data_IF_450072403939
#
_entry.id   IF_450072403939
#
_cell.length_a   1.000
_cell.length_b   1.000
_cell.length_c   1.000
_cell.angle_alpha   90.00
_cell.angle_beta   90.00
_cell.angle_gamma   90.00
#
_symmetry.space_group_name_H-M   'P 1'
#
loop_
_entity.id
_entity.type
_entity.pdbx_description
1 polymer ?
#
# COMPACT_ATOMS: atom_id res chain seq x y z
N UNK A 1 11.80 -9.56 15.23
CA UNK A 1 11.27 -8.40 14.55
C UNK A 1 9.99 -7.62 15.44
N UNK A 2 9.58 -6.94 15.95
CA UNK A 2 8.18 -6.31 16.34
C UNK A 2 8.17 -5.06 16.08
N UNK A 3 7.24 -5.62 14.63
CA UNK A 3 6.81 -4.17 14.29
C UNK A 3 5.35 -3.75 15.03
N UNK A 4 5.03 -3.05 15.64
CA UNK A 4 3.89 -2.41 16.47
C UNK A 4 2.90 -1.96 15.30
N UNK A 5 2.27 -2.39 14.79
CA UNK A 5 0.80 -2.59 13.65
C UNK A 5 -0.17 -1.82 14.64
N UNK A 6 -0.61 -0.93 14.53
CA UNK A 6 -1.41 -0.10 14.73
C UNK A 6 -2.60 0.09 13.75
N UNK A 7 -3.71 -0.89 13.59
CA UNK A 7 -4.41 -0.27 12.33
C UNK A 7 -5.79 -0.41 13.27
N UNK A 8 -6.38 0.70 13.14
CA UNK A 8 -7.49 1.72 13.63
C UNK A 8 -8.48 1.41 12.22
N UNK A 9 -9.45 0.81 12.08
CA UNK A 9 -10.14 0.31 11.32
C UNK A 9 -11.73 0.70 11.85
N UNK A 10 -12.58 1.76 10.92
CA UNK A 10 -14.22 1.92 11.39
C UNK A 10 -15.02 1.38 10.27
N UNK A 11 -15.96 0.41 10.86
CA UNK A 11 -16.71 -0.54 10.48
C UNK A 11 -18.05 0.24 11.14
N UNK A 12 -18.56 0.94 10.49
CA UNK A 12 -20.60 0.66 10.32
C UNK A 12 -20.75 1.13 12.22
N UNK A 13 -20.30 2.37 12.75
CA UNK A 13 -20.11 2.34 14.03
C UNK A 13 -19.76 1.95 15.44
N UNK A 14 -18.48 1.07 14.99
CA UNK A 14 -17.75 0.66 16.10
C UNK A 14 -16.04 0.72 15.54
N UNK A 15 -15.15 1.07 16.64
CA UNK A 15 -13.54 0.97 16.56
C UNK A 15 -13.34 -0.52 16.61
N UNK A 16 -12.30 -0.59 15.96
CA UNK A 16 -11.67 -2.06 15.43
C UNK A 16 -10.30 -1.55 15.88
N UNK A 17 -9.50 -2.35 16.53
CA UNK A 17 -7.81 -2.09 16.87
C UNK A 17 -7.62 -3.70 16.70
N UNK A 18 -7.13 -3.62 15.49
CA UNK A 18 -6.41 -4.98 14.84
C UNK A 18 -5.26 -4.58 14.67
N UNK A 19 -4.54 -5.97 15.85
CA UNK A 19 -3.15 -6.32 15.73
C UNK A 19 -2.80 -7.45 14.44
N UNK A 20 -2.60 -6.66 13.28
CA UNK A 20 -1.56 -7.93 12.17
C UNK A 20 -0.48 -8.43 12.48
N UNK A 21 -0.03 -9.39 12.28
CA UNK A 21 1.09 -10.37 12.36
C UNK A 21 1.76 -10.85 11.37
N UNK A 22 2.37 -9.49 10.40
CA UNK A 22 3.17 -9.69 8.91
C UNK A 22 4.18 -10.69 8.97
N UNK A 23 3.90 -12.08 8.59
CA UNK A 23 5.22 -12.96 8.17
C UNK A 23 5.49 -12.05 7.66
N UNK A 24 7.22 -11.69 7.39
CA UNK A 24 7.65 -11.25 6.24
C UNK A 24 9.14 -11.88 6.02
N UNK A 25 9.44 -12.91 5.73
CA UNK A 25 10.99 -14.03 5.43
C UNK A 25 11.77 -12.93 4.87
N UNK A 26 13.01 -12.72 6.04
CA UNK A 26 14.61 -12.53 5.22
C UNK A 26 15.20 -10.90 5.41
N UNK A 27 15.47 -10.21 5.83
CA UNK A 27 16.83 -10.27 6.41
C UNK A 27 17.24 -8.68 7.31
N UNK A 28 18.50 -9.07 8.14
CA UNK A 28 18.46 -8.69 9.29
C UNK A 28 18.93 -6.70 9.09
N UNK A 29 18.08 -6.25 9.59
CA UNK A 29 18.72 -4.93 10.09
C UNK A 29 17.55 -4.60 11.31
N UNK A 30 18.67 -3.79 11.95
CA UNK A 30 18.44 -3.59 13.49
C UNK A 30 17.14 -1.99 13.94
N UNK A 31 16.90 -1.79 12.68
CA UNK A 31 16.44 -0.70 13.27
C UNK A 31 14.15 -1.05 13.84
N UNK A 32 13.81 0.02 14.74
CA UNK A 32 12.92 -0.09 15.08
C UNK A 32 12.18 0.58 14.44
N UNK A 33 10.74 0.42 14.03
CA UNK A 33 9.88 0.81 13.23
C UNK A 33 8.06 0.71 13.75
N UNK A 34 7.45 2.24 12.97
CA UNK A 34 6.02 2.36 13.69
C UNK A 34 5.36 2.39 12.30
N UNK A 35 4.38 1.93 11.87
CA UNK A 35 3.07 2.59 11.33
C UNK A 35 1.86 2.40 11.86
N UNK A 36 1.01 3.34 11.25
CA UNK A 36 -0.28 3.58 11.41
C UNK A 36 -1.37 3.30 10.39
N UNK A 37 -2.13 2.88 10.02
CA UNK A 37 -3.77 2.88 9.04
C UNK A 37 -4.54 3.27 9.78
N UNK A 38 -5.40 3.82 8.59
CA UNK A 38 -7.01 4.11 9.00
C UNK A 38 -7.29 3.71 7.36
N UNK A 39 -8.64 2.46 7.29
CA UNK A 39 -9.10 2.22 6.28
C UNK A 39 -10.67 2.71 6.68
N UNK A 40 -11.46 3.45 5.44
CA UNK A 40 -12.79 4.12 5.17
C UNK A 40 -13.26 3.32 4.24
N UNK A 41 -14.82 2.45 4.14
CA UNK A 41 -15.64 2.18 3.30
C UNK A 41 -15.54 0.20 3.48
N UNK A 42 -15.71 -0.06 2.54
CA UNK A 42 -16.43 -1.41 2.33
C UNK A 42 -15.07 -2.54 2.28
N UNK A 43 -15.00 -4.00 2.72
CA UNK A 43 -13.96 -5.05 2.34
C UNK A 43 -14.14 -5.48 1.13
N UNK A 44 -15.43 -5.85 0.23
CA UNK A 44 -15.37 -5.85 -0.91
C UNK A 44 -15.95 -5.16 -1.80
N UNK A 45 -15.43 -3.81 -1.90
CA UNK A 45 -16.19 -2.99 -2.62
C UNK A 45 -15.17 -1.88 -2.00
N UNK A 46 -15.74 -0.31 -2.22
CA UNK A 46 -15.11 1.14 -2.23
C UNK A 46 -14.87 1.15 -0.73
N UNK A 47 -13.05 1.30 -0.90
CA UNK A 47 -12.46 1.49 -0.07
C UNK A 47 -11.06 2.58 -0.20
N UNK A 48 -11.12 3.57 0.60
CA UNK A 48 -9.95 4.43 1.37
C UNK A 48 -8.56 4.35 2.26
N UNK A 49 -7.48 3.88 2.23
CA UNK A 49 -6.82 3.57 2.97
C UNK A 49 -5.90 4.88 3.15
N UNK A 50 -5.48 5.29 3.94
CA UNK A 50 -4.47 6.49 4.48
C UNK A 50 -3.46 5.78 6.06
N UNK A 51 -2.45 5.96 5.37
CA UNK A 51 -1.42 5.45 6.27
C UNK A 51 -0.09 6.23 6.52
N UNK A 52 0.72 6.21 7.58
CA UNK A 52 1.78 6.44 7.32
C UNK A 52 3.33 5.25 8.15
N UNK A 53 4.07 5.20 7.99
CA UNK A 53 5.05 4.49 8.66
C UNK A 53 6.60 5.50 8.76
N UNK A 54 7.19 5.54 9.77
CA UNK A 54 8.64 5.75 9.98
C UNK A 54 9.54 4.60 10.98
N UNK A 55 10.48 4.66 10.24
CA UNK A 55 11.65 3.28 10.42
C UNK A 55 13.03 4.73 10.98
N UNK A 56 13.05 4.21 12.27
CA UNK A 56 14.06 4.88 12.65
C UNK A 56 15.64 4.40 11.10
N UNK A 57 16.55 4.97 11.48
CA UNK A 57 17.52 5.19 10.13
C UNK A 57 17.34 5.22 9.16
N UNK A 58 16.07 4.93 8.41
CA UNK A 58 15.87 4.20 7.01
C UNK A 58 14.93 6.01 6.31
N UNK A 59 13.54 6.55 7.40
CA UNK A 59 13.24 7.68 7.07
C UNK A 59 11.45 7.15 7.38
N UNK A 60 10.49 7.40 6.23
CA UNK A 60 9.28 7.92 6.53
C UNK A 60 8.53 7.96 5.18
N UNK A 61 7.46 7.46 5.34
CA UNK A 61 6.59 7.09 4.22
C UNK A 61 4.75 7.39 4.43
N UNK A 62 4.12 7.86 3.77
CA UNK A 62 3.30 8.57 4.19
C UNK A 62 2.60 8.13 2.43
N UNK A 63 1.16 7.26 2.79
CA UNK A 63 0.03 7.19 1.51
C UNK A 63 -1.23 7.16 1.96
N UNK A 64 -1.57 7.40 0.21
CA UNK A 64 -3.05 7.26 0.00
C UNK A 64 -3.53 6.33 -0.86
N UNK A 65 -4.61 5.42 -1.01
CA UNK A 65 -4.51 4.23 -1.72
C UNK A 65 -6.10 4.34 -1.62
N UNK A 66 -6.69 4.39 -2.58
CA UNK A 66 -8.13 4.36 -3.25
C UNK A 66 -8.47 3.06 -4.20
N UNK A 67 -8.99 1.90 -3.57
CA UNK A 67 -9.56 0.66 -3.64
C UNK A 67 -11.23 0.76 -4.61
N UNK A 68 -11.00 0.33 -5.29
CA UNK A 68 -12.58 0.41 -6.30
C UNK A 68 -12.86 -1.54 -6.83
N UNK A 69 -13.62 -1.81 -5.63
CA UNK A 69 -13.67 -3.08 -6.24
C UNK A 69 -15.21 -3.55 -5.85
N UNK A 70 -15.55 -2.76 -6.55
CA UNK A 70 -17.09 -2.87 -6.64
C UNK A 70 -17.68 -3.47 -7.99
N UNK A 71 -16.44 -3.44 -9.33
CA UNK A 71 -16.87 -4.16 -9.94
C UNK A 71 -15.91 -5.75 -10.19
N UNK A 72 -17.07 -6.72 -9.94
CA UNK A 72 -16.23 -8.13 -9.20
C UNK A 72 -15.44 -8.21 -11.00
N UNK A 73 -15.33 -8.10 -11.52
CA UNK A 73 -14.19 -8.28 -12.97
C UNK A 73 -13.47 -7.64 -13.06
N UNK A 74 -13.41 -6.53 -12.46
CA UNK A 74 -12.72 -5.19 -12.82
C UNK A 74 -12.11 -4.56 -11.76
N UNK A 75 -10.87 -5.36 -10.75
CA UNK A 75 -10.97 -4.00 -9.58
C UNK A 75 -9.77 -3.17 -10.22
N UNK A 76 -10.08 -1.65 -9.43
CA UNK A 76 -9.14 -0.75 -9.82
C UNK A 76 -8.64 -0.14 -8.51
N UNK A 77 -7.14 0.29 -8.55
CA UNK A 77 -6.62 1.00 -7.41
C UNK A 77 -6.11 2.06 -7.99
N UNK A 78 -6.20 3.14 -6.92
CA UNK A 78 -4.87 4.54 -7.39
C UNK A 78 -4.58 4.42 -6.15
N UNK A 79 -3.13 5.00 -6.04
CA UNK A 79 -2.30 5.53 -4.82
C UNK A 79 -1.54 6.45 -5.11
N UNK A 80 -1.10 7.43 -3.99
CA UNK A 80 -0.03 8.43 -3.72
C UNK A 80 0.42 8.30 -2.58
N UNK A 81 1.98 7.83 -2.40
CA UNK A 81 2.74 7.79 -1.73
C UNK A 81 3.89 8.79 -1.87
N UNK A 82 4.17 9.57 -0.60
CA UNK A 82 5.04 10.48 -0.44
C UNK A 82 6.34 10.00 0.88
N UNK A 83 7.47 9.82 0.19
CA UNK A 83 8.51 9.14 1.09
C UNK A 83 10.08 9.40 0.87
N UNK A 84 10.75 9.74 2.03
CA UNK A 84 11.88 9.84 2.19
C UNK A 84 12.69 8.48 2.22
N UNK A 85 12.07 7.42 2.24
CA UNK A 85 13.14 6.17 2.02
C UNK A 85 13.94 5.77 0.72
N UNK A 86 14.80 5.16 1.29
CA UNK A 86 15.15 4.48 2.16
C UNK A 86 16.51 5.25 3.03
N UNK A 87 16.82 6.43 2.26
CA UNK A 87 17.84 7.82 2.45
C UNK A 87 16.79 8.94 3.01
N UNK A 88 17.27 8.75 4.43
CA UNK A 88 16.70 10.32 5.19
C UNK A 88 17.76 11.28 4.67
N UNK A 89 16.70 12.07 4.07
CA UNK A 89 17.24 13.31 3.13
C UNK A 89 16.57 13.82 1.93
N UNK A 90 16.32 12.25 0.98
CA UNK A 90 15.68 12.51 -0.50
C UNK A 90 13.91 12.35 -0.33
N UNK A 91 13.53 13.85 -0.61
CA UNK A 91 11.94 13.55 -0.20
C UNK A 91 11.31 12.66 -1.96
N UNK A 92 10.45 11.74 -1.83
CA UNK A 92 10.24 10.84 -3.18
C UNK A 92 8.39 11.47 -3.37
N UNK A 93 7.62 11.44 -4.20
CA UNK A 93 6.29 11.26 -4.64
C UNK A 93 6.82 10.48 -5.59
N UNK A 94 5.45 9.37 -5.53
CA UNK A 94 5.27 7.82 -6.15
C UNK A 94 3.80 8.07 -6.48
N UNK A 95 2.66 7.88 -7.84
CA UNK A 95 1.57 7.73 -8.15
C UNK A 95 1.10 6.30 -8.85
N UNK A 96 0.21 5.54 -8.23
CA UNK A 96 0.24 4.07 -8.79
C UNK A 96 -1.07 4.17 -9.35
N UNK A 97 -1.77 3.71 -10.38
CA UNK A 97 -2.97 2.91 -11.03
C UNK A 97 -2.91 1.50 -11.36
N UNK A 98 -3.44 1.27 -11.06
CA UNK A 98 -3.62 -0.54 -10.81
C UNK A 98 -4.98 -1.07 -11.40
N UNK A 99 -4.97 -1.92 -11.99
CA UNK A 99 -6.42 -2.49 -12.84
C UNK A 99 -6.04 -3.91 -13.45
N UNK A 100 -6.90 -4.79 -12.48
CA UNK A 100 -6.90 -5.62 -12.54
C UNK A 100 -8.45 -6.51 -13.87
N UNK A 101 -8.31 -7.51 -13.69
CA UNK A 101 -9.02 -8.07 -14.76
C UNK A 101 -9.73 -9.97 -14.26
N UNK A 102 -10.40 -10.33 -14.12
CA UNK A 102 -10.96 -11.35 -13.10
C UNK A 102 -10.95 -12.67 -14.21
N UNK A 103 -10.27 -13.55 -15.23
CA UNK A 103 -10.17 -14.22 -16.13
C UNK A 103 -11.23 -15.66 -15.30
N UNK A 104 -11.17 -15.89 -14.25
CA UNK A 104 -11.43 -16.99 -13.57
C UNK A 104 -11.92 -16.86 -12.45
N UNK A 105 -12.38 -17.35 -11.60
CA UNK A 105 -12.78 -17.00 -10.31
C UNK A 105 -11.25 -17.60 -9.16
N UNK A 106 -10.67 -18.06 -9.98
CA UNK A 106 -9.28 -18.51 -9.14
C UNK A 106 -7.78 -17.60 -9.51
N UNK A 107 -8.26 -17.07 -10.81
CA UNK A 107 -7.28 -16.17 -11.78
C UNK A 107 -7.61 -14.67 -12.08
N UNK A 108 -6.72 -13.58 -11.92
CA UNK A 108 -6.62 -12.64 -11.88
C UNK A 108 -5.48 -12.11 -13.09
N UNK A 109 -5.54 -11.10 -14.15
CA UNK A 109 -4.25 -10.49 -14.98
C UNK A 109 -4.35 -8.92 -14.22
N UNK A 110 -3.40 -8.32 -13.90
CA UNK A 110 -2.93 -7.17 -13.32
C UNK A 110 -2.26 -6.45 -14.41
N UNK A 111 -2.54 -5.41 -14.19
CA UNK A 111 -1.28 -3.84 -15.06
C UNK A 111 -1.41 -2.97 -13.88
N UNK A 112 -0.43 -2.78 -13.86
CA UNK A 112 0.14 -1.30 -13.05
C UNK A 112 0.84 -0.40 -14.15
N UNK A 113 0.59 0.60 -14.07
CA UNK A 113 1.12 2.52 -14.19
C UNK A 113 1.45 3.31 -13.18
N UNK A 114 2.72 3.70 -13.15
CA UNK A 114 3.23 4.87 -12.35
C UNK A 114 3.71 5.85 -12.62
N UNK A 115 4.03 6.52 -11.75
CA UNK A 115 5.32 8.26 -12.17
C UNK A 115 5.91 8.16 -10.49
N UNK A 116 6.61 8.10 -10.77
CA UNK A 116 7.94 9.08 -9.29
C UNK A 116 8.61 9.82 -9.79
N UNK A 117 8.76 10.53 -8.88
CA UNK A 117 9.65 11.74 -8.66
C UNK A 117 10.19 11.72 -7.55
N UNK A 118 11.80 12.62 -7.37
CA UNK A 118 12.87 12.51 -5.97
C UNK A 118 13.20 14.06 -6.73
N UNK A 119 13.48 14.26 -4.83
CA UNK A 119 14.00 15.97 -5.17
C UNK A 119 15.82 15.87 -5.40
N UNK A 120 16.47 14.71 -5.63
CA UNK A 120 17.15 14.06 -6.50
C UNK A 120 17.32 14.69 -8.07
N UNK A 121 16.39 15.26 -8.26
CA UNK A 121 16.50 15.23 -10.00
C UNK A 121 16.14 13.89 -10.30
N UNK A 122 15.15 13.01 -10.07
CA UNK A 122 15.14 11.67 -11.02
C UNK A 122 13.59 11.49 -11.09
N UNK A 123 13.19 11.49 -11.97
CA UNK A 123 11.74 11.11 -12.18
C UNK A 123 11.39 10.07 -13.42
N UNK A 124 10.41 9.37 -13.30
CA UNK A 124 9.92 8.23 -14.44
C UNK A 124 8.75 7.23 -14.08
N UNK A 125 8.34 6.99 -15.29
CA UNK A 125 7.30 6.00 -15.38
C UNK A 125 7.39 4.84 -14.88
N UNK A 126 6.99 4.46 -14.51
CA UNK A 126 6.70 2.84 -13.75
C UNK A 126 5.78 1.76 -14.74
N UNK A 127 6.12 0.93 -14.84
CA UNK A 127 5.16 -0.11 -15.83
C UNK A 127 5.41 -1.78 -14.82
N UNK A 128 3.90 -2.08 -15.13
CA UNK A 128 4.40 -3.54 -14.77
C UNK A 128 3.02 -4.48 -14.67
N UNK A 129 2.75 -5.62 -14.56
CA UNK A 129 1.60 -7.03 -14.82
C UNK A 129 2.16 -7.97 -13.98
N UNK A 130 1.34 -8.55 -13.46
CA UNK A 130 0.95 -10.29 -12.45
C UNK A 130 -0.12 -10.42 -12.79
N UNK A 131 0.32 -11.96 -12.27
CA UNK A 131 -1.02 -12.70 -12.09
C UNK A 131 -1.35 -12.88 -10.25
N UNK A 132 -3.06 -12.80 -9.93
CA UNK A 132 -3.59 -13.10 -8.90
C UNK A 132 -3.75 -14.55 -8.83
N UNK A 133 -3.79 -15.43 -8.00
CA UNK A 133 -4.10 -16.84 -7.98
C UNK A 133 -5.14 -16.84 -6.47
N UNK A 134 -6.21 -16.51 -6.48
CA UNK A 134 -7.23 -17.09 -5.13
C UNK A 134 -7.53 -18.82 -5.81
N UNK A 135 -7.24 -19.34 -4.12
CA UNK A 135 -7.95 -20.86 -3.79
C UNK A 135 -8.16 -21.02 -2.35
#
# INVERSE_FOLDING_TARGET
MSVAQVAIARSEDRWHLARFRGEAAAEAVDEPGVEARLRIGRFDGTRLVIGASAIEGLGSRAFTEMHIETFERVPLAAAVTVTNLPVDGDLGLQLDLRAGYRVFDWLAVNALAGWNARTINHYGFTGGGGLTLNW
#
